data_IF_735921353359
#
_entry.id   IF_735921353359
#
_cell.length_a   1.000
_cell.length_b   1.000
_cell.length_c   1.000
_cell.angle_alpha   90.00
_cell.angle_beta   90.00
_cell.angle_gamma   90.00
#
_symmetry.space_group_name_H-M   'P 1'
#
loop_
_entity.id
_entity.type
_entity.pdbx_description
1 polymer ?
#
# COMPACT_ATOMS: atom_id res chain seq x y z
N UNK A 1 -31.42 25.91 17.13
CA UNK A 1 -30.29 26.26 16.79
C UNK A 1 -30.02 26.70 15.35
N UNK A 2 -29.42 27.39 14.74
CA UNK A 2 -29.06 27.61 13.71
C UNK A 2 -28.25 26.02 12.62
N UNK A 3 -28.86 26.31 11.32
CA UNK A 3 -28.66 25.04 10.72
C UNK A 3 -26.85 25.08 10.50
N UNK A 4 -25.99 26.51 10.25
CA UNK A 4 -25.13 26.68 10.81
C UNK A 4 -24.13 26.56 11.84
N UNK A 5 -24.81 26.96 12.85
CA UNK A 5 -24.51 26.31 14.35
C UNK A 5 -23.71 24.81 14.73
N UNK A 6 -24.93 23.95 13.92
CA UNK A 6 -25.28 22.64 13.88
C UNK A 6 -24.26 21.93 13.17
N UNK A 7 -24.40 22.40 12.10
CA UNK A 7 -23.17 21.82 10.83
C UNK A 7 -21.38 22.16 11.61
N UNK A 8 -21.28 23.46 11.96
CA UNK A 8 -19.82 23.91 12.99
C UNK A 8 -19.65 22.93 14.11
N UNK A 9 -20.94 22.82 14.59
CA UNK A 9 -20.87 21.65 16.26
C UNK A 9 -20.32 20.25 15.61
N UNK A 10 -20.79 19.87 14.52
CA UNK A 10 -20.93 18.32 14.09
C UNK A 10 -19.20 18.09 13.10
N UNK A 11 -19.10 19.52 12.54
CA UNK A 11 -17.99 19.29 12.18
C UNK A 11 -16.46 19.05 13.40
N UNK A 12 -16.80 19.69 14.42
CA UNK A 12 -15.93 19.88 15.68
C UNK A 12 -16.11 18.53 16.30
N UNK A 13 -17.26 17.95 16.27
CA UNK A 13 -17.31 16.37 17.03
C UNK A 13 -16.34 15.85 16.56
N UNK A 14 -16.82 15.94 14.90
CA UNK A 14 -15.75 14.62 13.48
C UNK A 14 -14.26 14.76 14.53
N UNK A 15 -14.11 16.28 14.48
CA UNK A 15 -12.54 16.53 14.27
C UNK A 15 -12.02 15.39 15.62
N UNK A 16 -12.42 15.65 16.44
CA UNK A 16 -12.17 14.90 18.13
C UNK A 16 -13.17 13.72 18.14
N UNK A 17 -13.30 13.11 17.04
CA UNK A 17 -13.51 11.64 16.88
C UNK A 17 -12.38 10.99 16.37
N UNK A 18 -11.67 11.87 14.97
CA UNK A 18 -10.75 11.25 14.03
C UNK A 18 -9.37 11.56 14.81
N UNK A 19 -9.42 12.49 15.88
CA UNK A 19 -8.16 12.82 17.04
C UNK A 19 -8.41 11.58 17.78
N UNK A 20 -9.63 10.77 18.14
CA UNK A 20 -9.25 9.78 19.58
C UNK A 20 -8.85 8.70 18.92
N UNK A 21 -9.18 8.53 17.54
CA UNK A 21 -9.47 6.89 16.65
C UNK A 21 -8.49 7.33 15.33
N UNK A 22 -7.48 7.76 14.85
CA UNK A 22 -7.23 7.99 13.39
C UNK A 22 -7.28 6.79 12.62
N UNK A 23 -8.18 6.94 11.69
CA UNK A 23 -8.25 6.28 10.98
C UNK A 23 -8.66 6.76 9.11
N UNK A 24 -7.95 5.31 7.58
CA UNK A 24 -8.66 6.35 6.97
C UNK A 24 -9.82 6.21 6.70
N UNK A 25 -10.71 5.73 6.65
CA UNK A 25 -12.05 5.71 7.16
C UNK A 25 -12.34 6.73 7.61
N UNK A 26 -12.60 7.42 8.88
CA UNK A 26 -12.82 8.51 9.14
C UNK A 26 -12.33 9.48 8.21
N UNK A 27 -11.25 9.87 7.83
CA UNK A 27 -10.95 10.80 6.93
C UNK A 27 -12.15 10.99 5.96
N UNK A 28 -12.11 10.01 5.27
CA UNK A 28 -13.16 10.05 4.40
C UNK A 28 -14.55 10.43 4.55
N UNK A 29 -14.96 9.92 5.87
CA UNK A 29 -16.11 10.49 5.82
C UNK A 29 -16.61 11.88 6.52
N UNK A 30 -15.13 12.73 6.71
CA UNK A 30 -14.74 13.83 7.15
C UNK A 30 -14.97 15.09 5.67
N UNK A 31 -14.24 14.32 4.72
CA UNK A 31 -14.47 14.69 3.19
C UNK A 31 -15.32 15.15 2.32
N UNK A 32 -16.19 13.62 2.84
CA UNK A 32 -17.33 14.12 2.37
C UNK A 32 -18.80 15.11 3.08
N UNK A 33 -18.24 14.79 4.93
CA UNK A 33 -19.45 15.90 5.20
C UNK A 33 -18.93 17.33 4.90
N UNK A 34 -17.51 17.42 4.60
CA UNK A 34 -16.91 19.09 3.85
C UNK A 34 -17.25 19.41 2.63
N UNK A 35 -17.62 18.63 1.79
CA UNK A 35 -17.98 18.67 0.49
C UNK A 35 -19.47 18.80 0.69
N UNK A 36 -20.49 17.88 1.44
CA UNK A 36 -22.01 17.88 1.43
C UNK A 36 -22.62 19.54 2.47
N UNK A 37 -21.27 19.68 3.09
CA UNK A 37 -21.84 21.23 3.74
C UNK A 37 -21.01 22.53 3.30
N UNK A 38 -20.02 22.41 2.42
CA UNK A 38 -19.29 23.40 2.24
C UNK A 38 -18.73 23.89 3.42
N UNK A 39 -18.15 23.00 4.40
CA UNK A 39 -17.05 23.73 4.91
C UNK A 39 -15.93 24.28 5.09
N UNK A 40 -15.75 25.48 4.83
CA UNK A 40 -14.50 26.06 4.94
C UNK A 40 -13.40 25.78 5.95
N UNK A 41 -12.25 24.99 6.05
CA UNK A 41 -11.54 24.62 6.58
C UNK A 41 -10.04 24.18 6.09
N UNK A 42 -9.49 25.08 6.07
CA UNK A 42 -8.15 25.39 4.79
C UNK A 42 -7.23 24.28 5.33
N UNK A 43 -6.78 24.28 6.87
CA UNK A 43 -5.60 23.59 7.31
C UNK A 43 -6.42 21.74 7.34
N UNK A 44 -7.38 21.48 7.17
CA UNK A 44 -7.67 19.87 7.55
C UNK A 44 -7.00 18.91 7.08
N UNK A 45 -6.72 19.31 5.85
CA UNK A 45 -5.65 18.39 5.09
C UNK A 45 -3.99 18.57 5.91
N UNK A 46 -3.57 18.87 6.12
CA UNK A 46 -2.17 19.20 7.43
C UNK A 46 -2.56 18.92 8.29
N UNK A 47 -3.63 18.90 8.77
CA UNK A 47 -4.10 18.64 10.54
C UNK A 47 -4.30 17.10 10.43
N UNK A 48 -4.85 16.64 9.32
CA UNK A 48 -4.92 14.64 9.44
C UNK A 48 -3.73 14.33 9.12
N UNK A 49 -2.60 14.95 8.11
CA UNK A 49 -1.64 14.19 7.80
C UNK A 49 -0.75 14.01 8.67
N UNK A 50 -0.20 15.00 9.62
CA UNK A 50 0.14 15.01 11.48
C UNK A 50 -0.69 14.06 11.87
N UNK A 51 -1.66 14.25 12.34
CA UNK A 51 -1.95 12.84 12.99
C UNK A 51 -2.01 11.48 12.51
N UNK A 52 -2.00 11.29 11.31
CA UNK A 52 -1.84 10.06 10.91
C UNK A 52 -0.37 9.49 10.81
N UNK A 53 0.77 10.64 11.34
CA UNK A 53 1.98 10.78 11.07
C UNK A 53 2.27 10.51 12.55
N UNK A 54 1.98 11.19 13.36
CA UNK A 54 1.47 10.88 14.89
C UNK A 54 1.25 9.37 15.52
N UNK A 55 0.10 9.00 14.71
CA UNK A 55 -0.39 7.71 14.89
C UNK A 55 0.14 6.61 14.82
N UNK A 56 1.16 6.75 13.88
CA UNK A 56 1.46 5.43 12.97
C UNK A 56 2.36 5.18 14.33
N UNK A 57 1.64 3.49 14.01
CA UNK A 57 2.61 2.48 14.74
C UNK A 57 3.12 1.35 14.33
N UNK A 58 4.21 0.70 14.51
CA UNK A 58 5.08 -0.33 13.80
C UNK A 58 4.16 -1.56 13.77
N UNK A 59 3.84 -2.54 12.94
CA UNK A 59 3.03 -3.82 12.99
C UNK A 59 3.77 -4.58 14.50
N UNK A 60 2.96 -4.93 15.24
CA UNK A 60 3.46 -5.63 16.63
C UNK A 60 4.21 -6.87 16.05
N UNK A 61 4.52 -8.14 16.83
CA UNK A 61 5.30 -9.57 16.51
C UNK A 61 4.57 -10.28 16.10
N UNK A 62 3.14 -10.11 16.24
CA UNK A 62 2.29 -10.93 15.01
C UNK A 62 1.56 -10.17 13.78
N UNK A 63 2.20 -9.67 13.32
CA UNK A 63 1.91 -8.42 11.78
C UNK A 63 0.81 -8.42 11.74
N UNK A 64 -0.23 -8.22 12.94
CA UNK A 64 -1.47 -7.39 12.72
C UNK A 64 -0.95 -5.84 12.41
N UNK A 65 -1.35 -5.88 11.06
CA UNK A 65 -1.88 -4.39 10.21
C UNK A 65 -3.10 -3.64 11.14
N UNK A 66 -2.67 -2.46 11.79
CA UNK A 66 -3.79 -1.99 12.05
C UNK A 66 -4.60 -0.77 11.04
N UNK A 67 -5.64 -0.44 11.15
CA UNK A 67 -6.18 0.49 9.79
C UNK A 67 -5.37 1.46 10.18
N UNK A 68 -4.08 2.07 11.14
CA UNK A 68 -3.58 2.90 11.59
C UNK A 68 -2.39 3.30 11.10
N UNK A 69 -2.02 1.72 10.53
CA UNK A 69 -0.71 1.61 9.85
C UNK A 69 -0.93 1.90 8.39
N UNK A 70 -1.83 1.77 8.23
CA UNK A 70 -2.23 2.36 6.48
C UNK A 70 -3.00 3.16 6.28
N UNK A 71 -2.97 3.59 7.03
CA UNK A 71 -3.98 5.38 6.97
C UNK A 71 -3.28 6.50 6.53
N UNK A 72 -1.81 6.58 6.65
CA UNK A 72 -1.17 7.80 5.83
C UNK A 72 -0.99 7.42 4.73
N UNK A 73 -0.51 6.18 3.67
CA UNK A 73 -0.46 5.54 2.83
C UNK A 73 -1.06 5.62 1.88
N UNK A 74 -2.61 5.18 2.29
CA UNK A 74 -3.92 5.51 1.82
C UNK A 74 -4.09 7.14 1.87
N UNK A 75 -4.56 7.99 2.61
CA UNK A 75 -4.78 9.46 2.45
C UNK A 75 -3.30 10.30 1.14
N UNK A 76 -1.98 9.78 1.60
CA UNK A 76 -1.43 10.32 0.27
C UNK A 76 -2.02 9.97 -1.05
N UNK A 77 -2.08 8.26 -1.18
CA UNK A 77 -3.32 8.16 -2.45
C UNK A 77 -4.18 8.48 -2.91
N UNK A 78 -5.10 8.84 -1.78
CA UNK A 78 -6.52 9.69 -1.90
C UNK A 78 -6.20 11.00 -2.64
N UNK A 79 -5.25 11.95 -1.80
CA UNK A 79 -5.14 13.22 -2.74
C UNK A 79 -3.63 13.36 -3.82
N UNK A 80 -3.61 12.35 -4.26
CA UNK A 80 -2.58 11.70 -5.63
C UNK A 80 -1.52 12.28 -5.04
N UNK A 81 -0.96 12.23 -3.84
CA UNK A 81 0.43 12.07 -3.33
C UNK A 81 1.86 11.16 -3.50
N UNK A 82 1.29 11.07 -4.75
CA UNK A 82 2.33 9.47 -4.72
C UNK A 82 3.34 9.42 -4.39
N UNK A 83 4.31 10.34 -4.50
CA UNK A 83 5.37 10.98 -3.86
C UNK A 83 5.73 10.73 -2.23
N UNK A 84 4.87 11.10 -2.01
CA UNK A 84 4.96 10.79 -0.43
C UNK A 84 4.61 9.89 -0.06
N UNK A 85 3.78 8.80 -0.95
CA UNK A 85 3.26 7.55 -0.65
C UNK A 85 4.45 6.62 -0.97
N UNK A 86 5.59 6.97 -1.91
CA UNK A 86 6.64 6.34 -2.29
C UNK A 86 7.20 6.35 -1.22
N UNK A 87 7.75 7.36 -0.47
CA UNK A 87 8.63 7.59 0.42
C UNK A 87 8.54 7.34 1.73
N UNK A 88 6.92 7.47 2.05
CA UNK A 88 6.17 7.09 3.50
C UNK A 88 6.77 5.57 3.29
N UNK A 89 6.39 4.50 2.03
CA UNK A 89 6.64 2.99 2.22
C UNK A 89 8.18 2.49 2.36
N UNK A 90 8.75 3.40 1.66
CA UNK A 90 10.25 2.72 1.67
C UNK A 90 10.89 3.02 3.13
N UNK A 91 10.37 3.53 4.11
CA UNK A 91 11.08 3.44 5.48
C UNK A 91 9.95 3.01 6.59
N UNK A 92 8.52 2.73 6.04
CA UNK A 92 7.84 1.87 6.68
C UNK A 92 6.82 0.96 6.52
N UNK A 93 6.55 0.03 7.18
CA UNK A 93 5.96 -1.49 7.42
C UNK A 93 4.50 -0.72 6.92
N UNK A 94 3.49 -1.21 5.85
CA UNK A 94 2.04 -1.21 5.55
C UNK A 94 1.60 -2.43 4.91
N UNK A 95 0.36 -2.60 4.96
CA UNK A 95 0.20 -3.71 4.69
C UNK A 95 0.26 -4.22 2.84
N UNK A 96 0.44 -5.49 2.91
CA UNK A 96 0.45 -6.15 1.38
C UNK A 96 -0.50 -5.07 0.38
N UNK A 97 -1.78 -4.99 1.02
CA UNK A 97 -2.67 -4.56 0.37
C UNK A 97 -2.57 -3.10 0.06
N UNK A 98 -2.36 -2.34 0.88
CA UNK A 98 -1.50 -0.91 0.52
C UNK A 98 -0.35 -0.72 -0.40
N UNK A 99 0.51 -1.58 -0.48
CA UNK A 99 1.46 -1.68 -1.19
C UNK A 99 1.03 -2.12 -2.41
N UNK A 100 0.35 -3.18 -3.06
CA UNK A 100 -0.69 -3.36 -3.86
C UNK A 100 -1.06 -2.08 -4.41
N UNK A 101 -2.11 -1.77 -4.43
CA UNK A 101 -2.31 -0.50 -4.38
C UNK A 101 -1.97 0.76 -5.48
N UNK A 102 -0.61 1.04 -4.07
CA UNK A 102 0.13 2.02 -4.56
C UNK A 102 1.47 1.47 -5.99
N UNK A 103 1.78 0.23 -6.02
CA UNK A 103 2.14 -0.47 -7.38
C UNK A 103 1.71 -0.04 -8.36
N UNK A 104 0.65 -0.60 -8.41
CA UNK A 104 -0.58 -0.33 -9.33
C UNK A 104 -0.64 1.08 -10.10
N UNK A 105 -0.71 1.98 -8.90
CA UNK A 105 -0.73 3.19 -9.12
C UNK A 105 0.00 3.90 -10.25
N UNK A 106 1.74 3.68 -9.86
CA UNK A 106 2.60 4.35 -9.87
C UNK A 106 3.26 3.10 -11.49
N UNK A 107 2.94 2.40 -11.87
CA UNK A 107 3.77 1.44 -12.40
C UNK A 107 4.30 2.67 -13.48
N UNK A 108 3.59 3.07 -14.23
CA UNK A 108 3.55 3.92 -15.26
C UNK A 108 4.89 4.70 -14.61
N UNK A 109 4.69 5.86 -14.25
CA UNK A 109 5.76 6.81 -13.84
C UNK A 109 6.84 6.33 -12.70
N UNK A 110 7.05 5.35 -12.21
CA UNK A 110 8.18 4.82 -11.04
C UNK A 110 7.65 3.19 -11.39
N UNK A 111 8.14 2.79 -12.47
CA UNK A 111 8.41 1.21 -12.35
C UNK A 111 8.88 0.41 -11.53
N UNK A 112 10.03 1.34 -10.83
CA UNK A 112 11.34 0.38 -10.38
C UNK A 112 10.73 0.61 -8.95
N UNK A 113 9.84 1.38 -8.33
CA UNK A 113 8.96 1.42 -6.97
C UNK A 113 8.21 0.24 -7.48
N UNK A 114 6.79 -0.14 -8.61
CA UNK A 114 6.02 -1.37 -8.18
C UNK A 114 6.23 -2.30 -8.24
N UNK A 115 7.79 -2.28 -9.41
CA UNK A 115 8.54 -3.47 -8.81
C UNK A 115 9.03 -4.10 -7.64
N UNK A 116 9.80 -2.99 -6.52
CA UNK A 116 9.65 -3.34 -5.90
C UNK A 116 8.58 -3.50 -4.59
N UNK A 117 7.71 -2.91 -4.55
CA UNK A 117 6.75 -2.89 -3.86
C UNK A 117 6.08 -4.49 -4.07
N UNK A 118 5.68 -4.97 -5.36
CA UNK A 118 4.93 -6.56 -5.84
C UNK A 118 6.36 -7.38 -5.02
N UNK A 119 7.47 -7.46 -5.58
CA UNK A 119 8.56 -8.20 -4.61
C UNK A 119 8.47 -8.61 -3.42
N UNK A 120 8.46 -7.73 -2.61
CA UNK A 120 7.96 -7.17 -1.29
C UNK A 120 6.81 -8.16 -0.49
N UNK A 121 5.93 -8.13 -1.51
CA UNK A 121 4.46 -8.80 -1.04
C UNK A 121 4.86 -9.88 -1.65
N UNK A 122 5.01 -10.33 -2.55
CA UNK A 122 5.43 -11.97 -2.90
C UNK A 122 6.74 -12.48 -2.14
N UNK A 123 7.72 -12.25 -1.32
CA UNK A 123 8.27 -12.79 -0.62
C UNK A 123 7.57 -13.25 1.15
N UNK A 124 6.66 -11.88 1.18
CA UNK A 124 5.77 -12.14 2.24
C UNK A 124 5.11 -13.57 2.19
N UNK A 125 4.59 -14.07 0.91
CA UNK A 125 3.18 -15.07 0.41
C UNK A 125 4.28 -15.99 0.27
N UNK A 126 5.59 -16.03 -0.29
CA UNK A 126 6.62 -17.07 0.02
C UNK A 126 6.98 -17.99 1.50
N UNK A 127 6.90 -17.05 2.03
CA UNK A 127 7.29 -17.21 3.75
C UNK A 127 6.49 -17.92 4.24
N UNK A 128 4.96 -17.91 4.18
CA UNK A 128 4.17 -18.37 4.71
C UNK A 128 3.83 -20.36 3.97
N UNK A 129 4.57 -20.46 3.42
CA UNK A 129 4.59 -22.04 3.29
C UNK A 129 3.42 -23.08 2.72
N UNK A 130 2.61 -22.14 2.92
CA UNK A 130 1.50 -23.14 2.02
C UNK A 130 1.40 -22.99 0.43
N UNK A 131 0.69 -23.87 -0.30
CA UNK A 131 0.21 -24.28 -1.58
C UNK A 131 -0.32 -22.96 -1.98
N UNK A 132 -1.57 -22.64 -1.22
CA UNK A 132 -2.45 -21.19 -1.55
C UNK A 132 -1.27 -20.37 -1.45
N UNK A 133 -0.39 -19.72 -0.96
CA UNK A 133 0.39 -18.55 -1.17
C UNK A 133 1.71 -18.22 -1.74
N UNK A 134 2.07 -19.45 -2.58
CA UNK A 134 2.36 -20.03 -3.86
C UNK A 134 1.92 -19.90 -4.96
N UNK A 135 0.96 -19.88 -5.01
CA UNK A 135 0.02 -19.92 -6.17
C UNK A 135 -0.41 -18.04 -6.15
N UNK A 136 0.02 -18.03 -5.17
CA UNK A 136 -1.00 -15.91 -4.99
C UNK A 136 0.51 -15.76 -5.14
N UNK A 137 1.79 -15.41 -4.61
CA UNK A 137 2.85 -15.58 -5.13
C UNK A 137 3.14 -15.40 -6.79
N UNK A 138 2.68 -16.78 -7.77
CA UNK A 138 3.07 -16.64 -8.61
C UNK A 138 2.07 -15.76 -9.36
N UNK A 139 0.57 -15.20 -8.69
CA UNK A 139 -0.23 -14.95 -9.76
C UNK A 139 0.37 -13.45 -9.41
N UNK A 140 0.82 -12.57 -8.36
CA UNK A 140 1.59 -11.68 -8.47
C UNK A 140 2.28 -11.49 -9.01
N UNK A 141 3.49 -12.09 -9.51
CA UNK A 141 4.67 -11.66 -10.21
C UNK A 141 4.29 -12.13 -11.53
N UNK A 142 3.61 -12.68 -12.18
CA UNK A 142 2.58 -12.59 -13.71
C UNK A 142 1.74 -11.13 -13.68
N UNK A 143 1.41 -10.54 -12.66
CA UNK A 143 0.75 -9.43 -12.62
C UNK A 143 2.19 -8.36 -12.77
N UNK A 144 3.02 -8.41 -12.21
CA UNK A 144 3.90 -7.29 -12.39
C UNK A 144 4.71 -7.22 -13.32
N UNK A 145 5.17 -8.98 -14.02
CA UNK A 145 5.75 -9.32 -15.53
C UNK A 145 4.90 -8.19 -16.77
N UNK A 146 3.55 -8.38 -16.60
CA UNK A 146 2.10 -7.76 -17.54
C UNK A 146 2.32 -7.01 -17.44
N UNK A 147 2.46 -5.39 -16.21
CA UNK A 147 2.55 -4.41 -15.65
C UNK A 147 3.64 -3.46 -16.47
N UNK A 148 4.96 -4.55 -16.38
CA UNK A 148 6.28 -4.17 -16.85
C UNK A 148 6.45 -4.43 -18.55
N UNK A 149 5.74 -4.36 -19.00
CA UNK A 149 5.98 -4.67 -20.26
C UNK A 149 6.60 -3.59 -21.37
N UNK A 150 5.85 -2.30 -20.57
CA UNK A 150 5.74 -1.30 -21.52
C UNK A 150 7.44 -0.14 -20.92
N UNK A 151 8.21 -1.34 -19.91
CA UNK A 151 9.12 -0.79 -19.08
C UNK A 151 10.43 -1.81 -19.00
N UNK A 152 10.92 -1.68 -20.56
CA UNK A 152 12.16 -3.35 -20.82
C UNK A 152 12.81 -3.00 -20.33
N UNK A 153 13.81 -2.01 -19.60
CA UNK A 153 14.65 -1.59 -18.20
C UNK A 153 14.19 -2.59 -17.34
N UNK A 154 12.94 -2.24 -16.67
CA UNK A 154 12.45 -2.88 -15.29
C UNK A 154 11.81 -4.25 -15.73
N UNK A 155 11.58 -4.79 -16.91
CA UNK A 155 11.41 -5.83 -16.94
C UNK A 155 12.52 -6.69 -17.24
N UNK A 156 13.57 -6.57 -17.71
CA UNK A 156 14.92 -7.18 -17.62
C UNK A 156 15.43 -7.39 -15.88
N UNK A 157 14.60 -6.30 -15.50
CA UNK A 157 15.62 -6.54 -13.39
C UNK A 157 14.36 -7.08 -13.19
N UNK A 158 13.30 -7.34 -13.63
CA UNK A 158 12.01 -8.08 -12.87
C UNK A 158 12.50 -9.86 -13.21
N UNK A 159 13.37 -10.03 -14.28
CA UNK A 159 14.02 -11.59 -14.63
C UNK A 159 15.22 -11.87 -13.77
N UNK A 160 15.99 -10.78 -13.48
CA UNK A 160 16.93 -10.96 -12.69
C UNK A 160 16.54 -11.14 -11.12
N UNK A 161 15.19 -10.45 -10.79
CA UNK A 161 14.78 -10.87 -9.58
C UNK A 161 14.25 -12.35 -9.20
N UNK A 162 13.26 -12.69 -10.49
CA UNK A 162 12.77 -14.29 -10.59
C UNK A 162 14.44 -14.94 -9.91
N UNK A 163 15.53 -14.80 -11.10
CA UNK A 163 16.77 -16.06 -10.62
C UNK A 163 16.61 -15.87 -9.29
N UNK A 164 16.97 -14.62 -8.83
CA UNK A 164 17.42 -14.39 -7.77
C UNK A 164 16.49 -15.18 -5.99
N UNK A 165 15.08 -15.04 -6.37
CA UNK A 165 13.87 -15.45 -5.80
C UNK A 165 14.14 -16.83 -5.70
N UNK A 166 14.32 -17.41 -6.77
CA UNK A 166 14.52 -19.06 -7.22
C UNK A 166 15.68 -19.67 -6.38
N UNK A 167 16.97 -18.75 -6.72
CA UNK A 167 18.10 -19.13 -6.02
C UNK A 167 17.99 -19.14 -4.23
N UNK A 168 17.31 -17.61 -3.49
CA UNK A 168 17.00 -17.81 -1.70
C UNK A 168 16.16 -18.62 -2.18
N UNK A 169 15.06 -19.43 -2.43
CA UNK A 169 13.95 -20.21 -2.12
C UNK A 169 14.15 -21.54 -2.43
N UNK A 170 15.65 -21.93 -2.80
CA UNK A 170 15.89 -23.02 -3.70
C UNK A 170 15.32 -24.51 -2.61
N UNK A 171 15.11 -24.45 -1.30
CA UNK A 171 14.75 -25.22 -0.36
C UNK A 171 12.87 -25.51 -0.36
N UNK A 172 12.41 -24.61 -0.88
CA UNK A 172 11.08 -24.53 -1.08
C UNK A 172 10.52 -25.23 -1.93
N UNK A 173 11.03 -26.72 -2.41
CA UNK A 173 10.79 -27.52 -3.78
C UNK A 173 9.28 -26.66 -4.63
N UNK A 174 8.24 -26.81 -4.10
CA UNK A 174 6.79 -26.75 -4.50
C UNK A 174 6.55 -25.04 -4.93
N UNK A 175 7.64 -24.25 -4.61
CA UNK A 175 7.75 -22.90 -4.99
C UNK A 175 8.83 -22.69 -6.24
N UNK A 176 9.69 -23.47 -5.98
CA UNK A 176 11.08 -23.23 -6.91
C UNK A 176 10.03 -24.42 -8.18
N UNK A 177 9.55 -25.61 -7.91
CA UNK A 177 8.92 -25.68 -9.33
C UNK A 177 7.40 -25.03 -9.96
N UNK A 178 6.95 -24.12 -9.18
CA UNK A 178 6.19 -23.38 -10.18
C UNK A 178 7.19 -22.13 -10.41
N UNK A 179 8.35 -22.09 -10.49
CA UNK A 179 9.37 -20.71 -11.02
C UNK A 179 9.61 -21.27 -12.33
N UNK A 180 9.91 -22.28 -11.96
CA UNK A 180 10.58 -23.32 -13.48
C UNK A 180 9.86 -23.19 -14.27
N UNK A 181 8.36 -23.97 -14.22
CA UNK A 181 7.39 -24.04 -14.59
C UNK A 181 7.10 -22.76 -15.88
N UNK A 182 7.20 -21.43 -15.33
CA UNK A 182 6.73 -19.98 -15.75
C UNK A 182 7.63 -19.48 -16.46
N UNK A 183 9.08 -19.69 -15.75
CA UNK A 183 10.23 -18.92 -16.19
C UNK A 183 12.06 -19.55 -16.68
N UNK A 184 11.66 -20.71 -17.27
CA UNK A 184 13.01 -22.00 -17.41
C UNK A 184 13.51 -21.05 -18.15
N UNK A 185 13.23 -20.11 -19.15
CA UNK A 185 14.10 -19.28 -19.66
C UNK A 185 14.93 -18.39 -18.99
N UNK A 186 14.66 -17.84 -17.77
CA UNK A 186 15.23 -16.98 -17.14
C UNK A 186 16.24 -17.76 -15.95
N UNK A 187 16.28 -18.72 -15.60
CA UNK A 187 16.88 -19.38 -14.01
C UNK A 187 18.12 -20.22 -14.79
#
# INVERSE_FOLDING_TARGET
MSRVGEIKSAWSLANRLLERSPSFQRYKDMVQFKANYSVDDAEFLCRVEQLFKNSYRLPGPFNRVSEQTDALVLFYIDNQQFDQACEWVASNRVSTNALLTLADLVVHDKPNHALSYYLRVVKVQIEQTSNEAYATALTLLQKIEGLLKSHPTELAQFYVEIASLAQSYKRKRNMLTLLKQHYASHL
#
